data_IF_583997626534
#
_entry.id   IF_583997626534
#
_cell.length_a   1.000
_cell.length_b   1.000
_cell.length_c   1.000
_cell.angle_alpha   90.00
_cell.angle_beta   90.00
_cell.angle_gamma   90.00
#
_symmetry.space_group_name_H-M   'P 1'
#
loop_
_entity.id
_entity.type
_entity.pdbx_description
1 polymer ?
#
# COMPACT_ATOMS: atom_id res chain seq x y z
N UNK A 1 -24.41 -4.70 24.27
CA UNK A 1 -24.39 -3.28 23.44
C UNK A 1 -25.15 -3.62 22.02
N UNK A 2 -26.02 -2.86 22.13
CA UNK A 2 -26.60 -3.23 20.54
C UNK A 2 -25.69 -2.31 19.58
N UNK A 3 -25.70 -2.92 18.31
CA UNK A 3 -24.62 -2.50 17.24
C UNK A 3 -25.78 -1.23 16.72
N UNK A 4 -25.99 -0.15 16.81
CA UNK A 4 -26.91 0.59 15.89
C UNK A 4 -26.55 0.61 14.06
N UNK A 5 -28.46 0.44 13.37
CA UNK A 5 -27.82 -0.01 12.03
C UNK A 5 -26.76 0.44 11.28
N UNK A 6 -27.02 2.28 11.90
CA UNK A 6 -25.88 3.09 11.10
C UNK A 6 -24.31 2.59 11.16
N UNK A 7 -24.03 1.61 12.56
CA UNK A 7 -22.62 0.68 12.07
C UNK A 7 -22.72 -0.10 11.53
N UNK A 8 -23.51 -0.57 11.24
CA UNK A 8 -23.35 -2.63 10.22
C UNK A 8 -23.30 -1.71 8.94
N UNK A 9 -24.59 -0.32 8.30
CA UNK A 9 -23.94 0.24 6.95
C UNK A 9 -22.47 0.73 6.95
N UNK A 10 -21.67 1.35 8.02
CA UNK A 10 -20.45 1.68 8.17
C UNK A 10 -19.79 0.75 7.58
N UNK A 11 -19.66 -0.36 8.45
CA UNK A 11 -18.98 -1.70 8.16
C UNK A 11 -18.84 -2.14 7.23
N UNK A 12 -20.72 -2.63 6.01
CA UNK A 12 -20.72 -2.98 4.70
C UNK A 12 -19.82 -1.43 3.81
N UNK A 13 -19.93 -0.35 3.90
CA UNK A 13 -19.04 0.61 3.24
C UNK A 13 -17.80 0.55 2.97
N UNK A 14 -16.96 0.41 4.40
CA UNK A 14 -15.58 0.27 4.42
C UNK A 14 -15.10 -0.98 3.80
N UNK A 15 -15.94 -2.57 4.18
CA UNK A 15 -15.79 -3.58 3.40
C UNK A 15 -15.44 -3.48 1.89
N UNK A 16 -16.28 -2.60 1.13
CA UNK A 16 -16.30 -2.71 -0.38
C UNK A 16 -15.01 -1.90 -0.41
N UNK A 17 -14.57 -0.99 0.04
CA UNK A 17 -13.66 0.02 -0.50
C UNK A 17 -12.09 -1.05 -0.02
N UNK A 18 -12.30 -1.72 0.98
CA UNK A 18 -10.96 -2.52 1.60
C UNK A 18 -11.07 -4.03 0.69
N UNK A 19 -12.34 -4.18 -0.45
CA UNK A 19 -12.11 -5.56 -0.80
C UNK A 19 -11.56 -4.57 -2.70
N UNK A 20 -11.70 -3.39 -2.72
CA UNK A 20 -11.53 -2.74 -4.07
C UNK A 20 -9.37 -1.87 -3.66
N UNK A 21 -9.50 -2.31 -2.75
CA UNK A 21 -7.93 -1.41 -2.23
C UNK A 21 -6.92 -2.64 -3.14
N UNK A 22 -6.58 -3.93 -2.81
CA UNK A 22 -5.54 -4.76 -3.58
C UNK A 22 -5.76 -4.80 -5.13
N UNK A 23 -6.62 -4.35 -5.86
CA UNK A 23 -7.00 -4.33 -7.12
C UNK A 23 -6.15 -2.28 -7.18
N UNK A 24 -6.56 -1.35 -6.90
CA UNK A 24 -5.93 -0.20 -6.88
C UNK A 24 -4.52 0.19 -6.10
N UNK A 25 -3.95 -1.02 -5.43
CA UNK A 25 -2.45 -1.27 -4.90
C UNK A 25 -1.97 -1.97 -6.05
N UNK A 26 -2.31 -2.94 -6.74
CA UNK A 26 -2.05 -4.00 -7.64
C UNK A 26 -1.67 -2.99 -9.25
N UNK A 27 -2.40 -2.15 -9.26
CA UNK A 27 -2.78 -0.97 -10.49
C UNK A 27 -1.48 -0.03 -10.04
N UNK A 28 -1.81 0.61 -8.95
CA UNK A 28 -0.44 1.25 -8.12
C UNK A 28 1.15 0.96 -8.78
N UNK A 29 1.12 0.10 -8.62
CA UNK A 29 2.21 -0.85 -8.24
C UNK A 29 2.18 -1.31 -9.82
N UNK A 30 1.67 -1.74 -10.58
CA UNK A 30 2.13 -2.05 -11.72
C UNK A 30 2.31 -0.64 -12.66
N UNK A 31 1.67 0.70 -12.32
CA UNK A 31 2.18 2.00 -12.55
C UNK A 31 3.54 2.25 -12.08
N UNK A 32 3.90 2.03 -10.94
CA UNK A 32 5.46 1.84 -10.34
C UNK A 32 6.27 1.16 -11.29
N UNK A 33 5.80 0.28 -11.80
CA UNK A 33 7.28 -0.83 -12.41
C UNK A 33 7.33 -0.16 -13.97
N UNK A 34 6.13 0.37 -14.43
CA UNK A 34 6.22 0.98 -15.69
C UNK A 34 6.47 1.87 -15.41
N UNK A 35 6.85 2.86 -14.65
CA UNK A 35 7.27 4.10 -14.81
C UNK A 35 8.98 4.26 -14.19
N UNK A 36 8.88 2.96 -13.63
CA UNK A 36 10.42 2.47 -13.72
C UNK A 36 11.21 2.44 -14.30
N UNK A 37 10.69 1.32 -15.64
CA UNK A 37 10.96 1.16 -16.84
C UNK A 37 11.40 1.70 -17.55
N UNK A 38 10.20 2.29 -17.96
CA UNK A 38 10.21 3.99 -18.51
C UNK A 38 11.71 4.53 -18.46
N UNK A 39 11.47 5.14 -16.99
CA UNK A 39 12.65 6.22 -16.74
C UNK A 39 14.35 5.20 -17.07
N UNK A 40 14.31 4.30 -16.53
CA UNK A 40 14.83 3.35 -17.19
C UNK A 40 15.96 3.34 -18.46
N UNK A 41 15.00 3.74 -19.55
CA UNK A 41 15.39 3.87 -21.31
C UNK A 41 15.16 5.49 -21.56
N UNK A 42 14.33 6.34 -20.56
CA UNK A 42 14.73 7.62 -21.38
C UNK A 42 15.77 8.23 -20.73
N UNK A 43 16.19 8.11 -19.52
CA UNK A 43 16.50 8.73 -18.72
C UNK A 43 18.10 8.24 -17.72
N UNK A 44 18.82 7.16 -18.09
CA UNK A 44 19.49 6.34 -17.55
C UNK A 44 20.47 7.52 -16.29
N UNK A 45 20.82 8.39 -16.30
CA UNK A 45 21.69 9.27 -15.72
C UNK A 45 21.06 9.40 -14.64
N UNK A 46 19.01 9.12 -14.20
CA UNK A 46 18.78 9.43 -13.46
C UNK A 46 18.31 8.33 -12.47
N UNK A 47 18.64 7.14 -12.83
CA UNK A 47 18.67 5.78 -12.04
C UNK A 47 19.66 4.89 -12.23
N UNK A 48 20.77 5.05 -13.12
CA UNK A 48 21.83 4.48 -13.37
C UNK A 48 23.09 5.08 -12.53
N UNK A 49 23.54 4.57 -11.47
CA UNK A 49 24.70 5.54 -10.72
C UNK A 49 25.80 5.25 -11.55
N UNK A 50 26.03 3.74 -12.27
CA UNK A 50 27.14 3.36 -13.18
C UNK A 50 27.27 4.18 -14.36
N UNK A 51 26.45 4.45 -14.89
CA UNK A 51 26.40 5.00 -16.12
C UNK A 51 26.60 6.41 -16.08
N UNK A 52 26.15 7.49 -14.88
CA UNK A 52 27.01 8.41 -14.42
C UNK A 52 28.46 8.19 -14.25
N UNK A 53 28.47 7.45 -13.64
CA UNK A 53 30.11 7.02 -13.09
C UNK A 53 30.91 7.13 -14.48
N UNK A 54 30.56 6.50 -15.16
CA UNK A 54 31.44 6.07 -16.43
C UNK A 54 31.46 7.23 -17.86
N UNK A 55 29.79 7.59 -17.44
CA UNK A 55 30.45 9.06 -18.17
C UNK A 55 31.05 10.40 -17.31
N UNK A 56 31.45 10.64 -16.25
CA UNK A 56 32.43 11.13 -15.43
C UNK A 56 33.58 10.75 -15.60
N UNK A 57 33.85 9.12 -15.54
CA UNK A 57 35.54 9.14 -15.88
C UNK A 57 35.68 9.29 -17.21
N UNK A 58 35.10 9.62 -18.20
CA UNK A 58 35.77 9.92 -19.57
C UNK A 58 35.63 11.62 -19.51
N UNK A 59 35.48 12.06 -18.44
CA UNK A 59 36.24 13.47 -18.68
C UNK A 59 35.34 14.91 -18.78
N UNK A 60 34.33 14.60 -19.27
CA UNK A 60 33.54 15.61 -19.67
C UNK A 60 32.93 16.65 -19.05
N UNK A 61 33.24 16.47 -17.58
CA UNK A 61 32.48 17.11 -16.55
C UNK A 61 33.45 17.64 -15.59
N UNK A 62 33.48 19.35 -15.18
CA UNK A 62 34.15 19.93 -14.40
C UNK A 62 33.66 19.13 -12.28
N UNK A 63 34.94 19.14 -11.62
CA UNK A 63 35.14 17.98 -11.18
C UNK A 63 35.05 17.68 -10.14
N UNK A 64 34.07 18.33 -9.26
CA UNK A 64 33.28 18.07 -7.73
C UNK A 64 32.26 18.42 -7.15
N UNK A 65 31.98 19.26 -7.68
CA UNK A 65 30.18 20.01 -7.31
C UNK A 65 29.01 19.36 -8.50
N UNK A 66 29.81 19.04 -9.40
CA UNK A 66 28.61 18.19 -10.75
C UNK A 66 28.64 16.99 -10.24
N UNK A 67 29.53 16.49 -10.28
CA UNK A 67 29.91 14.42 -9.74
C UNK A 67 28.99 14.56 -8.76
N UNK A 68 29.01 15.38 -7.55
CA UNK A 68 28.30 15.03 -5.95
C UNK A 68 26.71 15.19 -6.38
N UNK A 69 26.41 16.16 -7.28
CA UNK A 69 24.77 16.05 -7.93
C UNK A 69 24.34 15.46 -8.69
N UNK A 70 25.42 14.58 -10.54
CA UNK A 70 25.15 13.60 -10.88
C UNK A 70 25.05 12.70 -10.22
N UNK A 71 25.72 11.88 -9.03
CA UNK A 71 25.52 10.52 -8.14
C UNK A 71 24.43 10.96 -7.31
N UNK A 72 24.17 12.05 -6.74
CA UNK A 72 22.96 12.24 -5.60
C UNK A 72 21.47 12.29 -6.33
N UNK A 73 21.33 12.67 -7.53
CA UNK A 73 20.13 12.78 -7.89
C UNK A 73 19.55 11.26 -8.48
N UNK A 74 20.62 10.16 -9.36
CA UNK A 74 19.73 9.01 -9.29
C UNK A 74 19.98 7.93 -7.54
N UNK A 75 20.61 8.51 -6.51
CA UNK A 75 20.59 7.69 -5.32
C UNK A 75 19.09 8.24 -4.62
N UNK A 76 19.13 9.42 -4.95
CA UNK A 76 18.02 10.21 -4.38
C UNK A 76 15.99 9.46 -4.78
N UNK A 77 16.35 9.40 -6.45
CA UNK A 77 15.34 9.07 -6.89
C UNK A 77 14.87 7.30 -7.06
N UNK A 78 16.04 7.33 -6.15
CA UNK A 78 16.01 5.25 -5.76
C UNK A 78 14.98 5.66 -4.40
N UNK A 79 15.64 6.32 -3.49
CA UNK A 79 15.58 6.16 -2.16
C UNK A 79 13.77 6.57 -2.11
N UNK A 80 13.40 7.31 -3.39
CA UNK A 80 12.32 7.63 -3.09
C UNK A 80 11.29 7.17 -4.09
N UNK A 81 11.99 6.24 -4.45
CA UNK A 81 11.08 4.61 -5.17
C UNK A 81 11.16 3.57 -4.40
N UNK A 82 12.05 3.47 -3.05
CA UNK A 82 11.97 2.26 -2.05
C UNK A 82 10.94 2.93 -1.25
N UNK A 83 10.95 4.15 -0.94
CA UNK A 83 9.83 4.41 0.35
C UNK A 83 8.80 4.30 -0.10
N UNK A 84 7.93 4.88 -1.78
CA UNK A 84 7.07 4.13 -2.08
C UNK A 84 6.05 3.20 -2.31
N UNK A 85 7.07 2.24 -2.44
CA UNK A 85 7.21 1.12 -2.94
C UNK A 85 6.87 0.53 -1.23
N UNK A 86 7.55 0.49 -0.38
CA UNK A 86 7.49 0.36 1.32
C UNK A 86 6.07 0.89 1.52
N UNK A 87 6.05 2.56 1.72
CA UNK A 87 3.98 2.42 1.97
C UNK A 87 3.20 1.97 1.03
N UNK A 88 3.07 1.36 0.00
CA UNK A 88 2.44 0.59 -0.63
C UNK A 88 1.97 -0.63 0.15
N UNK A 89 3.00 -1.55 0.39
CA UNK A 89 3.13 -2.36 1.24
C UNK A 89 2.60 -1.87 2.67
N UNK A 90 2.72 -1.10 3.24
CA UNK A 90 2.59 -0.69 4.59
C UNK A 90 0.95 -0.72 4.58
N UNK A 91 0.45 -0.02 3.14
CA UNK A 91 -0.83 0.30 3.10
C UNK A 91 -1.54 -1.18 2.79
N UNK A 92 -1.07 -2.38 2.13
CA UNK A 92 -1.85 -3.27 1.87
C UNK A 92 -1.73 -3.98 2.98
N UNK A 93 -0.84 -3.98 3.98
CA UNK A 93 -0.47 -4.68 5.18
C UNK A 93 -1.78 -3.97 6.51
N UNK A 94 -1.53 -2.68 6.74
CA UNK A 94 -2.96 -2.11 7.43
C UNK A 94 -4.41 -2.17 7.16
N UNK A 95 -4.51 -2.41 5.35
CA UNK A 95 -5.78 -3.18 5.25
C UNK A 95 -5.76 -4.52 5.52
N UNK A 96 -5.10 -5.29 5.56
CA UNK A 96 -5.24 -6.80 5.54
C UNK A 96 -5.60 -6.73 7.06
N UNK A 97 -5.10 -5.91 7.82
CA UNK A 97 -5.54 -6.48 9.10
C UNK A 97 -6.66 -5.81 9.73
N UNK A 98 -7.45 -4.84 9.07
CA UNK A 98 -8.48 -4.28 9.29
C UNK A 98 -9.52 -5.58 8.96
N UNK A 99 -9.79 -6.18 8.20
CA UNK A 99 -10.37 -7.45 6.96
C UNK A 99 -10.63 -8.47 8.81
N UNK A 100 -9.12 -8.81 9.53
CA UNK A 100 -9.29 -9.34 10.51
C UNK A 100 -10.34 -9.34 11.16
N UNK A 101 -10.24 -7.14 12.06
CA UNK A 101 -10.56 -7.60 13.05
C UNK A 101 -12.54 -7.33 12.72
N UNK A 102 -12.52 -7.06 11.56
CA UNK A 102 -13.71 -7.16 11.13
C UNK A 102 -14.63 -8.29 11.19
N UNK A 103 -13.78 -9.12 10.39
CA UNK A 103 -14.29 -10.81 10.70
C UNK A 103 -14.48 -11.31 11.71
N UNK A 104 -13.49 -11.01 12.95
CA UNK A 104 -13.45 -11.01 14.61
C UNK A 104 -14.71 -10.62 15.58
N UNK A 105 -15.04 -9.07 15.03
CA UNK A 105 -16.44 -8.51 15.48
C UNK A 105 -17.82 -9.32 15.06
N UNK A 106 -17.88 -9.50 13.66
CA UNK A 106 -18.77 -10.27 13.16
C UNK A 106 -19.39 -11.64 13.63
N UNK A 107 -18.16 -12.50 14.10
CA UNK A 107 -18.37 -13.84 14.76
C UNK A 107 -18.85 -13.47 16.30
N UNK A 108 -17.71 -12.93 16.97
CA UNK A 108 -18.45 -12.37 18.34
C UNK A 108 -19.75 -12.34 18.44
N UNK A 109 -20.32 -11.45 17.23
CA UNK A 109 -21.71 -10.83 17.61
C UNK A 109 -22.69 -12.27 17.21
N UNK A 110 -22.23 -12.97 16.23
CA UNK A 110 -23.24 -13.99 15.34
C UNK A 110 -23.08 -15.03 17.01
N UNK A 111 -22.00 -15.56 17.70
CA UNK A 111 -21.68 -15.55 18.92
C UNK A 111 -22.76 -15.37 20.19
N UNK A 112 -22.56 -14.14 20.08
CA UNK A 112 -23.28 -13.32 21.19
C UNK A 112 -24.98 -13.59 20.67
N UNK A 113 -25.31 -13.60 19.65
CA UNK A 113 -26.80 -13.89 19.15
C UNK A 113 -27.33 -15.24 19.41
N UNK A 114 -26.21 -16.11 19.21
CA UNK A 114 -26.59 -17.79 19.14
C UNK A 114 -27.00 -17.59 21.15
N UNK A 115 -25.92 -16.96 21.98
CA UNK A 115 -25.94 -17.26 23.17
C UNK A 115 -27.39 -16.53 23.91
N UNK A 116 -28.03 -15.89 23.19
CA UNK A 116 -29.28 -15.08 23.71
C UNK A 116 -30.09 -15.28 22.88
N UNK A 117 -29.86 -16.04 21.42
CA UNK A 117 -31.12 -16.72 20.77
C UNK A 117 -31.62 -17.76 20.94
N UNK A 118 -31.15 -18.56 21.73
CA UNK A 118 -31.64 -20.42 22.23
C UNK A 118 -32.00 -19.99 23.75
N UNK A 119 -32.76 -18.71 23.97
CA UNK A 119 -33.59 -18.38 25.38
C UNK A 119 -35.01 -18.12 24.98
N UNK A 120 -35.27 -18.73 23.65
CA UNK A 120 -36.87 -18.34 23.77
C UNK A 120 -37.40 -19.87 22.97
N UNK A 121 -37.36 -21.05 23.17
CA UNK A 121 -38.50 -21.97 22.57
C UNK A 121 -39.74 -21.70 23.94
N UNK A 122 -40.62 -21.72 23.29
CA UNK A 122 -42.07 -21.67 24.41
C UNK A 122 -42.20 -20.90 25.79
N UNK A 123 -42.44 -19.79 26.05
CA UNK A 123 -43.28 -19.59 26.82
C UNK A 123 -44.40 -18.91 26.33
N UNK A 124 -45.21 -19.71 25.77
CA UNK A 124 -46.82 -20.23 26.44
C UNK A 124 -47.74 -19.12 26.23
N UNK A 125 -48.95 -19.55 25.28
CA UNK A 125 -50.09 -19.04 25.52
C UNK A 125 -51.12 -18.16 25.79
#
# INVERSE_FOLDING_TARGET
>A
MKLDERQIQFLKRRGKLVGLWPLAGSLLLVLLLVLIAWLYFRAPLLVNPFEVMARLDAGTIEESTLLLSAVLLPVMTLTCIVILIAMILFMFSAFSTEKKHLLLIAKLLEEHKSFHGEGNPLEEV
#
